data_IF_214341393705
#
_entry.id   IF_214341393705
#
_cell.length_a   1.000
_cell.length_b   1.000
_cell.length_c   1.000
_cell.angle_alpha   90.00
_cell.angle_beta   90.00
_cell.angle_gamma   90.00
#
_symmetry.space_group_name_H-M   'P 1'
#
loop_
_entity.id
_entity.type
_entity.pdbx_description
1 polymer ?
#
# COMPACT_ATOMS: atom_id res chain seq x y z
N UNK A 1 -8.04 -20.98 -23.71
CA UNK A 1 -8.21 -20.59 -22.02
C UNK A 1 -8.48 -19.81 -22.46
N UNK A 2 -9.82 -19.34 -21.57
CA UNK A 2 -10.24 -18.00 -21.01
C UNK A 2 -9.61 -17.68 -19.53
N UNK A 3 -8.78 -16.86 -19.12
CA UNK A 3 -8.54 -16.36 -17.71
C UNK A 3 -9.16 -14.98 -17.54
N UNK A 4 -10.00 -15.53 -15.85
CA UNK A 4 -10.78 -14.18 -15.60
C UNK A 4 -10.28 -13.91 -14.24
N UNK A 5 -8.75 -14.18 -13.42
CA UNK A 5 -8.45 -13.85 -12.64
C UNK A 5 -7.32 -13.09 -12.58
N UNK A 6 -8.09 -11.64 -13.30
CA UNK A 6 -7.05 -10.76 -13.53
C UNK A 6 -7.11 -9.77 -11.78
N UNK A 7 -7.84 -10.27 -11.14
CA UNK A 7 -7.17 -9.05 -9.66
C UNK A 7 -6.18 -10.13 -9.34
N UNK A 8 -5.79 -11.09 -9.41
CA UNK A 8 -4.72 -11.26 -9.21
C UNK A 8 -3.04 -11.33 -10.01
N UNK A 9 -3.41 -11.36 -10.72
CA UNK A 9 -2.56 -11.22 -12.27
C UNK A 9 -3.10 -10.93 -13.87
N UNK A 10 -1.98 -10.14 -14.08
CA UNK A 10 -2.74 -9.42 -15.56
C UNK A 10 -1.39 -9.79 -16.59
N UNK A 11 -1.70 -10.00 -18.12
CA UNK A 11 -0.61 -10.27 -19.01
C UNK A 11 0.16 -8.41 -18.96
N UNK A 12 1.53 -8.59 -19.51
CA UNK A 12 2.56 -7.68 -20.01
C UNK A 12 1.07 -6.73 -20.84
N UNK A 13 0.91 -5.62 -20.99
CA UNK A 13 0.28 -4.91 -22.30
C UNK A 13 1.45 -4.97 -23.52
N UNK A 14 1.19 -4.90 -24.22
CA UNK A 14 1.56 -4.65 -25.23
C UNK A 14 3.17 -3.74 -25.71
N UNK A 15 3.88 -4.14 -25.59
CA UNK A 15 4.83 -3.45 -25.66
C UNK A 15 5.96 -2.89 -24.38
N UNK A 16 5.02 -3.09 -23.38
CA UNK A 16 5.54 -3.24 -21.89
C UNK A 16 6.63 -3.92 -21.63
N UNK A 17 6.50 -5.47 -22.21
CA UNK A 17 7.84 -6.10 -22.47
C UNK A 17 9.23 -5.29 -23.50
N UNK A 18 9.10 -5.12 -24.48
CA UNK A 18 9.73 -4.57 -24.99
C UNK A 18 10.63 -3.24 -24.64
N UNK A 19 9.87 -2.58 -23.83
CA UNK A 19 10.44 -1.38 -22.92
C UNK A 19 11.24 -1.60 -21.73
N UNK A 20 11.02 -2.62 -21.28
CA UNK A 20 11.79 -3.41 -20.41
C UNK A 20 13.12 -3.97 -20.44
N UNK A 21 13.00 -4.56 -21.69
CA UNK A 21 13.72 -5.92 -22.11
C UNK A 21 15.65 -5.17 -22.02
N UNK A 22 16.02 -3.69 -22.54
CA UNK A 22 16.96 -3.01 -22.49
C UNK A 22 17.96 -3.10 -21.13
N UNK A 23 16.98 -2.70 -20.23
CA UNK A 23 16.83 -2.92 -18.77
C UNK A 23 17.35 -4.08 -18.07
N UNK A 24 16.69 -4.91 -18.87
CA UNK A 24 16.97 -6.03 -17.93
C UNK A 24 18.46 -6.66 -18.52
N UNK A 25 18.51 -6.67 -19.92
CA UNK A 25 20.17 -7.11 -20.74
C UNK A 25 21.19 -6.31 -21.17
N UNK A 26 21.36 -5.33 -21.32
CA UNK A 26 21.84 -4.21 -22.07
C UNK A 26 22.70 -2.94 -20.77
N UNK A 27 21.10 -2.29 -20.24
CA UNK A 27 21.28 -1.07 -19.67
C UNK A 27 21.15 -1.51 -18.20
N UNK A 28 21.84 -2.37 -17.67
CA UNK A 28 21.61 -2.96 -16.29
C UNK A 28 22.21 -1.97 -15.02
N UNK A 29 22.78 -0.59 -15.58
CA UNK A 29 23.45 -0.08 -14.79
C UNK A 29 22.43 0.46 -12.99
N UNK A 30 23.65 0.80 -11.85
CA UNK A 30 23.23 0.74 -10.89
C UNK A 30 22.18 2.14 -11.06
N UNK A 31 21.52 2.82 -10.86
CA UNK A 31 20.72 4.20 -10.90
C UNK A 31 21.20 5.21 -9.72
N UNK A 32 21.60 4.41 -8.42
CA UNK A 32 22.17 5.31 -7.79
C UNK A 32 23.62 5.21 -7.26
N UNK A 33 24.56 5.12 -8.69
CA UNK A 33 25.33 5.30 -8.88
C UNK A 33 25.50 6.61 -10.08
N UNK A 34 26.90 7.17 -10.00
CA UNK A 34 27.23 8.65 -10.60
C UNK A 34 28.53 8.39 -11.35
N UNK A 35 29.18 6.85 -11.63
CA UNK A 35 30.33 7.20 -12.14
C UNK A 35 30.60 6.38 -13.40
N UNK A 36 29.60 5.98 -13.35
CA UNK A 36 30.05 5.40 -15.25
C UNK A 36 28.68 5.50 -15.96
N UNK A 37 28.70 5.27 -17.36
CA UNK A 37 27.76 5.37 -18.52
C UNK A 37 26.10 4.70 -17.88
N UNK A 38 26.54 3.69 -17.70
CA UNK A 38 25.30 2.76 -17.59
C UNK A 38 24.42 2.93 -16.32
N UNK A 39 25.00 3.36 -15.35
CA UNK A 39 24.07 3.94 -14.15
C UNK A 39 23.94 5.76 -14.39
N UNK A 40 24.77 5.95 -15.08
CA UNK A 40 23.88 7.55 -15.92
C UNK A 40 22.40 7.31 -16.45
N UNK A 41 22.76 6.53 -17.77
CA UNK A 41 21.43 5.97 -18.85
C UNK A 41 20.16 5.59 -17.92
N UNK A 42 20.52 4.55 -16.65
CA UNK A 42 19.98 4.21 -16.14
C UNK A 42 18.88 5.22 -14.78
N UNK A 43 19.55 6.03 -14.23
CA UNK A 43 19.19 6.92 -13.69
C UNK A 43 18.26 7.77 -14.35
N UNK A 44 19.02 8.33 -15.60
CA UNK A 44 17.95 9.06 -16.81
C UNK A 44 16.41 8.31 -16.63
N UNK A 45 16.32 7.10 -17.27
CA UNK A 45 15.37 5.77 -17.20
C UNK A 45 14.15 5.71 -15.97
N UNK A 46 15.02 5.93 -14.70
CA UNK A 46 13.63 6.00 -13.61
C UNK A 46 13.45 8.10 -13.54
N UNK A 47 14.27 8.84 -13.83
CA UNK A 47 13.34 10.03 -13.82
C UNK A 47 12.71 10.15 -14.90
N UNK A 48 12.54 9.46 -15.76
CA UNK A 48 11.92 9.85 -17.55
C UNK A 48 10.46 9.07 -16.44
N UNK A 49 10.42 8.11 -16.19
CA UNK A 49 9.55 6.76 -15.89
C UNK A 49 8.96 7.54 -14.71
N UNK A 50 9.57 8.62 -13.89
CA UNK A 50 9.10 9.35 -12.60
C UNK A 50 7.79 10.40 -13.19
N UNK A 51 8.21 11.03 -14.43
CA UNK A 51 7.83 12.56 -14.98
C UNK A 51 6.39 11.66 -15.57
N UNK A 52 6.58 10.39 -15.75
CA UNK A 52 5.36 9.89 -16.92
C UNK A 52 4.30 9.66 -15.86
N UNK A 53 4.64 8.89 -14.78
CA UNK A 53 3.92 8.79 -14.17
C UNK A 53 3.41 9.86 -12.68
N UNK A 54 4.36 11.20 -12.95
CA UNK A 54 3.72 12.43 -11.84
C UNK A 54 2.74 12.55 -13.04
N UNK A 55 3.05 12.72 -14.19
CA UNK A 55 1.53 13.26 -15.06
C UNK A 55 1.10 12.92 -15.49
N UNK A 56 0.59 11.40 -15.16
CA UNK A 56 -0.51 10.38 -15.22
C UNK A 56 -1.87 11.13 -13.99
N UNK A 57 -1.13 11.60 -12.83
CA UNK A 57 -1.92 11.45 -11.46
C UNK A 57 -1.83 13.12 -11.56
N UNK A 58 -1.37 13.83 -12.19
CA UNK A 58 -1.26 15.35 -12.07
C UNK A 58 -0.56 15.85 -10.58
N UNK A 59 0.93 15.12 -10.22
CA UNK A 59 1.52 15.60 -9.23
C UNK A 59 2.88 15.50 -10.15
N UNK A 60 3.96 16.00 -8.88
CA UNK A 60 5.03 16.20 -9.15
C UNK A 60 5.96 14.99 -8.94
N UNK A 61 7.10 15.26 -9.74
CA UNK A 61 8.28 13.63 -10.04
C UNK A 61 8.77 13.45 -8.41
N UNK A 62 8.49 14.76 -7.91
CA UNK A 62 9.39 14.24 -6.19
C UNK A 62 8.41 13.62 -5.47
N UNK A 63 7.13 13.85 -5.64
CA UNK A 63 5.97 12.94 -5.06
C UNK A 63 5.81 11.39 -5.44
N UNK A 64 6.67 10.94 -6.11
CA UNK A 64 6.41 9.21 -6.53
C UNK A 64 7.09 8.90 -6.13
N UNK A 65 7.29 7.97 -5.58
CA UNK A 65 8.18 6.82 -4.74
C UNK A 65 7.45 5.66 -5.69
N UNK A 66 8.82 4.70 -6.06
CA UNK A 66 8.83 3.45 -6.37
C UNK A 66 9.41 2.67 -5.46
N UNK A 67 8.03 1.10 -5.46
CA UNK A 67 8.06 0.35 -4.80
C UNK A 67 8.36 -0.75 -5.30
N UNK A 68 8.39 -1.88 -4.49
CA UNK A 68 8.47 -3.16 -5.24
C UNK A 68 7.07 -3.97 -5.52
N UNK A 69 6.12 -3.12 -4.90
CA UNK A 69 4.48 -3.27 -4.89
C UNK A 69 3.66 -2.88 -3.74
N UNK A 70 2.44 -2.78 -3.62
CA UNK A 70 1.15 -2.13 -3.61
C UNK A 70 1.44 -3.00 -2.13
N UNK A 71 1.93 -3.77 -1.07
CA UNK A 71 2.04 -3.89 -0.12
C UNK A 71 2.94 -3.33 0.63
N UNK A 72 4.37 -2.92 -0.13
CA UNK A 72 5.43 -2.04 0.27
C UNK A 72 4.95 -0.57 0.48
N UNK A 73 4.20 0.11 -0.68
CA UNK A 73 3.91 0.97 -0.81
C UNK A 73 2.48 1.15 0.56
N UNK A 74 1.50 0.58 0.53
CA UNK A 74 0.25 0.64 2.07
C UNK A 74 1.24 0.27 3.22
N UNK A 75 2.34 -0.12 3.06
CA UNK A 75 2.94 -0.50 4.92
C UNK A 75 3.65 1.15 4.93
N UNK A 76 4.36 1.31 4.06
CA UNK A 76 4.72 2.36 3.84
C UNK A 76 4.40 3.61 4.38
N UNK A 77 2.96 3.98 3.81
CA UNK A 77 1.89 5.21 3.81
C UNK A 77 1.28 5.11 5.06
N UNK A 78 1.25 3.90 5.19
CA UNK A 78 0.22 3.89 6.85
C UNK A 78 0.57 4.39 8.12
N UNK A 79 2.25 3.24 7.74
CA UNK A 79 3.28 3.69 9.04
C UNK A 79 3.62 4.86 9.17
N UNK A 80 3.98 5.30 8.02
CA UNK A 80 4.74 6.60 8.13
C UNK A 80 3.66 7.85 8.32
N UNK A 81 2.80 7.64 7.81
CA UNK A 81 1.63 9.47 8.27
C UNK A 81 1.73 8.32 9.61
N UNK A 82 1.31 7.48 10.05
CA UNK A 82 0.76 6.94 11.62
C UNK A 82 1.80 7.41 12.84
N UNK A 83 3.13 7.50 11.99
CA UNK A 83 4.30 7.72 12.82
C UNK A 83 4.53 9.48 12.81
N UNK A 84 4.48 9.64 11.37
CA UNK A 84 4.59 11.25 11.61
C UNK A 84 3.58 11.89 12.67
N UNK A 85 2.04 12.10 12.19
CA UNK A 85 1.00 12.31 13.04
C UNK A 85 1.14 12.30 14.66
N UNK A 86 1.83 11.22 14.89
CA UNK A 86 1.63 10.45 16.63
C UNK A 86 3.21 11.41 16.71
N UNK A 87 4.38 11.21 16.42
CA UNK A 87 5.45 11.50 16.94
C UNK A 87 5.56 13.19 16.77
N UNK A 88 5.81 13.54 15.64
CA UNK A 88 6.13 15.01 15.01
C UNK A 88 5.37 16.12 15.39
N UNK A 89 3.75 15.97 14.65
CA UNK A 89 2.83 16.73 14.65
C UNK A 89 2.18 16.36 16.06
N UNK A 90 2.05 15.34 16.54
CA UNK A 90 1.23 15.02 18.61
C UNK A 90 -0.08 15.41 18.25
N UNK A 91 -1.09 14.97 17.09
CA UNK A 91 -1.91 14.96 16.34
C UNK A 91 -2.64 14.30 17.08
N UNK A 92 -2.58 12.78 17.40
CA UNK A 92 -3.03 11.59 18.04
C UNK A 92 -2.00 10.66 17.32
N UNK A 93 -3.22 9.02 17.64
CA UNK A 93 -2.49 7.63 17.15
C UNK A 93 -4.08 7.02 16.89
N UNK A 94 -4.90 7.29 16.50
CA UNK A 94 -5.78 7.07 16.31
C UNK A 94 -6.41 7.07 14.24
N UNK A 95 -6.39 5.72 14.01
CA UNK A 95 -6.64 5.38 12.83
C UNK A 95 -8.09 4.49 12.49
N UNK A 96 -8.97 4.61 10.84
CA UNK A 96 -10.00 4.43 10.62
C UNK A 96 -9.24 3.48 9.52
N UNK A 97 -9.86 2.47 9.35
CA UNK A 97 -10.03 1.25 8.05
C UNK A 97 -11.52 0.49 7.71
N UNK A 98 -11.45 -0.31 6.82
CA UNK A 98 -12.59 -1.15 6.60
C UNK A 98 -12.48 -2.71 7.44
N UNK A 99 -12.95 -3.58 7.05
CA UNK A 99 -13.04 -4.99 7.45
C UNK A 99 -12.57 -5.66 6.47
N UNK A 100 -12.99 -5.13 5.08
CA UNK A 100 -12.73 -5.93 3.78
C UNK A 100 -11.69 -5.19 3.37
N UNK A 101 -10.86 -4.76 3.94
CA UNK A 101 -9.58 -4.21 3.13
C UNK A 101 -8.50 -5.25 2.43
N UNK A 102 -7.81 -5.03 1.63
CA UNK A 102 -6.57 -6.22 1.02
C UNK A 102 -5.74 -6.29 2.44
N UNK A 103 -5.30 -7.42 2.41
CA UNK A 103 -4.94 -7.62 3.38
C UNK A 103 -3.35 -6.76 3.74
N UNK A 104 -2.97 -6.31 2.64
CA UNK A 104 -1.89 -5.56 3.33
C UNK A 104 -1.74 -4.56 4.12
N UNK A 105 -3.54 -3.83 3.99
CA UNK A 105 -3.92 -2.74 4.51
C UNK A 105 -4.43 -3.00 6.09
N UNK A 106 -4.99 -4.05 5.84
CA UNK A 106 -5.72 -4.77 7.23
C UNK A 106 -4.58 -5.58 8.31
N UNK A 107 -3.68 -6.04 7.66
CA UNK A 107 -2.92 -6.26 8.47
C UNK A 107 -1.73 -5.48 9.04
N UNK A 108 -1.31 -4.70 8.70
CA UNK A 108 -0.76 -3.10 8.90
C UNK A 108 -2.03 -2.84 9.86
N UNK A 109 -2.76 -2.28 9.56
CA UNK A 109 -3.51 -1.60 10.67
C UNK A 109 -3.68 -2.59 11.55
N UNK A 110 -4.05 -3.97 11.68
CA UNK A 110 -3.73 -5.00 12.71
C UNK A 110 -2.33 -4.63 13.82
N UNK A 111 -1.67 -4.62 12.83
CA UNK A 111 0.00 -4.66 13.39
C UNK A 111 0.24 -3.42 14.21
N UNK A 112 -0.50 -2.27 13.97
CA UNK A 112 -0.42 -0.71 14.84
C UNK A 112 -1.44 -0.59 16.05
N UNK A 113 -2.71 -1.74 15.61
CA UNK A 113 -3.77 -2.18 17.14
C UNK A 113 -2.87 -2.86 18.03
N UNK A 114 -2.03 -3.50 17.81
CA UNK A 114 -1.41 -4.65 18.57
C UNK A 114 -2.22 -5.98 18.73
N UNK A 115 -2.98 -6.27 17.36
CA UNK A 115 -3.66 -7.52 17.23
C UNK A 115 -2.20 -8.63 17.00
N UNK A 116 -2.56 -9.56 17.40
CA UNK A 116 -1.59 -11.16 16.94
C UNK A 116 -2.08 -11.71 15.70
N UNK A 117 -0.76 -11.55 15.15
CA UNK A 117 -1.78 -12.29 13.87
C UNK A 117 -2.36 -13.89 14.66
N UNK A 118 -3.61 -14.37 14.78
CA UNK A 118 -3.80 -15.62 14.94
C UNK A 118 -4.06 -16.16 12.83
N UNK A 119 -2.53 -16.74 12.63
CA UNK A 119 -2.80 -17.42 11.28
C UNK A 119 -3.94 -18.95 11.68
N UNK A 120 -5.00 -17.85 10.76
CA UNK A 120 -6.48 -19.34 10.95
C UNK A 120 -5.63 -20.36 9.82
N UNK A 121 -4.91 -20.16 8.89
CA UNK A 121 -4.27 -20.95 8.01
C UNK A 121 -3.04 -21.60 8.86
N UNK A 122 -3.40 -22.90 8.75
CA UNK A 122 -2.68 -23.70 9.31
C UNK A 122 -1.21 -24.25 8.83
N UNK A 123 -0.41 -23.18 7.39
CA UNK A 123 0.27 -24.32 7.21
C UNK A 123 1.51 -22.95 7.87
N UNK A 124 1.32 -22.13 8.44
CA UNK A 124 2.75 -21.19 8.99
C UNK A 124 2.09 -20.88 10.47
N UNK A 125 2.24 -22.30 11.55
CA UNK A 125 2.26 -21.97 13.06
C UNK A 125 4.22 -21.63 12.96
N UNK A 126 3.87 -20.07 13.50
CA UNK A 126 4.64 -19.27 14.67
C UNK A 126 4.58 -19.79 15.95
N UNK A 127 4.88 -20.91 15.96
CA UNK A 127 4.44 -21.72 17.61
C UNK A 127 5.95 -20.55 18.20
N UNK A 128 5.16 -19.90 19.29
CA UNK A 128 5.12 -18.50 19.96
C UNK A 128 4.50 -17.46 19.92
N UNK A 129 3.33 -17.27 19.97
CA UNK A 129 2.20 -16.39 19.68
C UNK A 129 3.22 -15.37 21.14
N UNK A 130 3.68 -14.41 20.34
CA UNK A 130 4.28 -12.86 21.28
C UNK A 130 3.01 -12.63 22.03
N UNK A 131 3.08 -11.96 23.05
CA UNK A 131 1.61 -11.17 23.96
C UNK A 131 1.71 -10.15 22.64
N UNK A 132 0.30 -9.11 22.58
CA UNK A 132 -0.40 -8.40 22.36
C UNK A 132 0.89 -7.00 22.62
N UNK A 133 1.44 -6.20 22.15
CA UNK A 133 2.40 -5.40 22.13
C UNK A 133 1.39 -4.07 21.63
N UNK A 134 1.27 -3.37 22.79
CA UNK A 134 0.69 -1.79 22.48
C UNK A 134 1.76 -1.01 22.12
N UNK A 135 1.20 -0.90 20.87
CA UNK A 135 1.93 -0.09 19.95
C UNK A 135 1.85 1.53 19.86
N UNK A 136 0.68 2.11 21.05
CA UNK A 136 -0.03 3.23 21.32
C UNK A 136 -0.35 3.95 20.36
N UNK A 137 -1.21 2.86 19.07
CA UNK A 137 -2.09 3.04 18.35
C UNK A 137 -3.51 2.26 18.45
N UNK A 138 -4.55 3.32 17.93
CA UNK A 138 -5.97 3.01 17.83
C UNK A 138 -6.38 2.46 16.46
N UNK A 139 -7.33 1.51 16.24
CA UNK A 139 -7.75 1.34 14.87
C UNK A 139 -9.02 0.81 14.97
N UNK A 140 -9.68 1.74 14.52
CA UNK A 140 -11.22 1.34 14.23
C UNK A 140 -11.46 0.60 12.69
N UNK A 141 -12.23 -0.54 12.61
CA UNK A 141 -12.67 -1.54 11.24
C UNK A 141 -13.88 -0.85 11.78
N UNK A 142 -14.35 -0.49 10.44
CA UNK A 142 -15.35 -0.21 9.56
C UNK A 142 -16.17 -1.38 9.64
N UNK A 143 -17.63 -1.78 10.27
CA UNK A 143 -17.91 -2.47 8.99
C UNK A 143 -18.89 -2.12 7.88
N UNK A 144 -19.34 -2.89 6.94
CA UNK A 144 -19.75 -2.87 5.57
C UNK A 144 -20.83 -2.90 5.35
N UNK A 145 -21.57 -2.47 4.65
CA UNK A 145 -23.40 -2.97 4.25
C UNK A 145 -23.79 -4.40 3.52
N UNK A 146 -24.88 -4.66 3.12
CA UNK A 146 -25.06 -5.53 2.26
C UNK A 146 -24.13 -5.73 0.95
N UNK A 147 -23.90 -5.22 0.59
CA UNK A 147 -23.41 -4.85 -1.12
C UNK A 147 -21.49 -4.63 -0.42
N UNK A 148 -20.99 -4.46 0.51
CA UNK A 148 -20.02 -4.31 0.64
C UNK A 148 -19.30 -2.80 0.74
N UNK A 149 -19.90 -1.49 1.03
CA UNK A 149 -19.60 -0.65 0.87
C UNK A 149 -19.79 0.41 2.24
N UNK A 150 -18.26 0.82 2.42
CA UNK A 150 -18.67 1.41 3.76
C UNK A 150 -19.37 2.78 3.45
N UNK A 151 -19.73 3.10 4.49
CA UNK A 151 -21.42 3.86 4.62
C UNK A 151 -20.49 5.04 4.93
N UNK A 152 -20.79 6.39 4.65
CA UNK A 152 -20.07 8.09 5.03
C UNK A 152 -20.30 8.16 6.62
N UNK A 153 -21.57 7.87 6.50
CA UNK A 153 -22.12 8.07 7.87
C UNK A 153 -21.45 7.10 9.17
N UNK A 154 -21.39 5.91 8.76
CA UNK A 154 -20.06 5.09 9.60
C UNK A 154 -18.77 5.08 9.95
N UNK A 155 -18.12 6.37 8.59
CA UNK A 155 -16.94 6.57 8.74
C UNK A 155 -16.84 8.20 9.46
N UNK A 156 -17.83 9.32 9.51
CA UNK A 156 -18.17 10.44 10.31
C UNK A 156 -18.21 10.08 11.42
N UNK A 157 -18.95 8.88 12.26
CA UNK A 157 -19.09 8.39 13.39
C UNK A 157 -18.23 7.91 14.04
N UNK A 158 -16.87 7.38 13.19
CA UNK A 158 -15.65 6.97 13.71
C UNK A 158 -15.02 8.17 13.92
N UNK A 159 -14.77 8.86 13.22
CA UNK A 159 -13.57 9.72 13.55
C UNK A 159 -13.59 10.72 15.05
N UNK A 160 -12.69 10.54 15.58
CA UNK A 160 -12.65 11.01 16.92
C UNK A 160 -11.60 12.31 17.16
N UNK A 161 -11.27 13.23 17.77
CA UNK A 161 -10.20 14.30 18.20
C UNK A 161 -9.12 13.68 17.49
N UNK A 162 -8.56 12.71 17.95
CA UNK A 162 -7.27 12.01 18.05
C UNK A 162 -7.18 11.20 16.50
N UNK A 163 -8.13 10.97 15.62
CA UNK A 163 -8.26 10.66 14.67
C UNK A 163 -7.33 11.33 13.43
N UNK A 164 -6.21 10.47 13.29
CA UNK A 164 -5.28 11.03 12.20
C UNK A 164 -5.09 10.39 10.31
N UNK A 165 -6.13 9.42 10.59
CA UNK A 165 -6.33 8.87 9.13
C UNK A 165 -6.96 7.69 9.43
N UNK A 166 -7.54 8.01 7.24
CA UNK A 166 -8.75 7.15 7.47
C UNK A 166 -7.74 6.01 6.25
N UNK A 167 -8.17 5.07 5.86
CA UNK A 167 -7.90 4.03 4.69
C UNK A 167 -8.50 3.17 4.16
N UNK A 168 -9.27 3.46 3.40
CA UNK A 168 -10.41 2.84 2.65
C UNK A 168 -10.51 2.61 1.27
N UNK A 169 -10.42 1.06 0.89
CA UNK A 169 -10.36 1.05 -0.41
C UNK A 169 -10.77 1.50 -1.49
N UNK A 170 -10.89 1.91 -2.72
CA UNK A 170 -11.32 2.57 -3.37
C UNK A 170 -12.74 1.57 -4.43
N UNK A 171 -11.70 0.61 -4.79
CA UNK A 171 -12.91 -0.68 -5.36
C UNK A 171 -12.57 -1.92 -5.20
N UNK A 172 -13.40 -3.00 -4.34
CA UNK A 172 -13.13 -4.19 -3.45
C UNK A 172 -12.34 -5.12 -4.87
N UNK A 173 -11.20 -5.39 -4.68
CA UNK A 173 -10.84 -6.52 -5.89
C UNK A 173 -11.68 -7.63 -5.96
N UNK A 174 -12.28 -8.34 -4.76
CA UNK A 174 -12.91 -9.80 -4.44
C UNK A 174 -14.22 -10.03 -4.72
N UNK A 175 -14.97 -8.57 -4.71
CA UNK A 175 -16.06 -8.57 -5.06
C UNK A 175 -16.57 -7.11 -5.57
N UNK A 176 -15.95 -6.33 -6.12
CA UNK A 176 -15.91 -5.33 -7.30
C UNK A 176 -16.80 -4.36 -6.66
N UNK A 177 -16.95 -3.93 -5.90
CA UNK A 177 -17.82 -3.15 -5.13
C UNK A 177 -16.50 -1.95 -4.51
N UNK A 178 -17.57 -0.75 -5.06
CA UNK A 178 -16.76 0.55 -5.38
C UNK A 178 -17.32 1.60 -3.89
N UNK A 179 -16.63 2.18 -2.95
CA UNK A 179 -16.40 2.89 -2.47
C UNK A 179 -16.87 4.32 -2.68
#
# INVERSE_FOLDING_TARGET
MIYLDNSATTQLAPGVLDAMLPYLAAEYGNPSSKYYPLAVSAQQAVEESREKVAALIHAKPEEIIFTCGSTESSNMIIKGVADYQKYYEKRGSHIITSKIEHHATLNTCRYLNGDIYSNHDATFSLSGCRPVVDRGYRVTFLDVDALGRVLPEALEHAIKPDTTMSTIMWANNEIGTIN
#
